data_IF_111918425623
#
_entry.id   IF_111918425623
#
_cell.length_a   1.000
_cell.length_b   1.000
_cell.length_c   1.000
_cell.angle_alpha   90.00
_cell.angle_beta   90.00
_cell.angle_gamma   90.00
#
_symmetry.space_group_name_H-M   'P 1'
#
loop_
_entity.id
_entity.type
_entity.pdbx_description
1 polymer ?
#
# COMPACT_ATOMS: atom_id res chain seq x y z
N UNK A 1 3.05 4.83 -28.25
CA UNK A 1 4.11 4.52 -28.85
C UNK A 1 5.36 3.75 -27.94
N UNK A 2 4.94 2.08 -27.96
CA UNK A 2 5.54 1.23 -26.82
C UNK A 2 7.07 1.07 -26.84
N UNK A 3 7.58 2.10 -25.79
CA UNK A 3 9.31 1.87 -25.53
C UNK A 3 9.64 0.58 -25.49
N UNK A 4 10.35 -0.25 -25.93
CA UNK A 4 10.97 -1.85 -25.83
C UNK A 4 11.65 -1.11 -24.87
N UNK A 5 11.42 -1.71 -23.67
CA UNK A 5 11.97 -2.05 -22.18
C UNK A 5 13.49 -3.39 -22.38
N UNK A 6 14.24 -2.67 -22.14
CA UNK A 6 15.90 -3.37 -22.35
C UNK A 6 15.84 -4.90 -22.07
N UNK A 7 16.36 -5.74 -22.54
CA UNK A 7 16.38 -7.02 -22.00
C UNK A 7 16.57 -7.33 -20.33
N UNK A 8 17.47 -6.73 -20.46
CA UNK A 8 17.82 -7.00 -18.71
C UNK A 8 16.76 -6.41 -17.96
N UNK A 9 15.98 -5.44 -18.27
CA UNK A 9 14.92 -4.93 -17.32
C UNK A 9 13.49 -5.59 -17.35
N UNK A 10 13.71 -6.66 -18.73
CA UNK A 10 12.78 -7.63 -18.78
C UNK A 10 13.05 -8.67 -17.95
N UNK A 11 14.73 -9.03 -17.33
CA UNK A 11 14.84 -10.26 -16.70
C UNK A 11 14.37 -9.69 -15.52
N UNK A 12 14.44 -8.28 -14.97
CA UNK A 12 14.56 -7.91 -13.88
C UNK A 12 12.91 -8.00 -13.10
N UNK A 13 12.25 -7.60 -13.98
CA UNK A 13 10.76 -7.90 -13.67
C UNK A 13 10.16 -8.80 -13.83
N UNK A 14 11.08 -10.15 -14.55
CA UNK A 14 10.46 -11.15 -14.04
C UNK A 14 10.74 -11.63 -12.88
N UNK A 15 11.59 -11.63 -12.28
CA UNK A 15 12.44 -11.81 -11.04
C UNK A 15 11.96 -11.27 -10.18
N UNK A 16 11.56 -10.12 -9.47
CA UNK A 16 10.80 -9.49 -8.95
C UNK A 16 9.37 -10.00 -9.04
N UNK A 17 9.18 -10.22 -10.19
CA UNK A 17 6.97 -11.12 -10.46
C UNK A 17 7.77 -12.10 -9.67
N UNK A 18 8.06 -13.17 -10.46
CA UNK A 18 9.12 -14.56 -9.56
C UNK A 18 8.69 -14.55 -7.78
N UNK A 19 9.43 -13.48 -7.51
CA UNK A 19 9.71 -13.22 -5.96
C UNK A 19 8.40 -12.80 -5.08
N UNK A 20 7.65 -11.68 -5.91
CA UNK A 20 6.39 -11.22 -5.12
C UNK A 20 5.23 -12.51 -5.13
N UNK A 21 5.24 -13.85 -6.06
CA UNK A 21 4.49 -14.53 -6.04
C UNK A 21 5.01 -15.71 -5.38
N UNK A 22 6.46 -16.13 -5.18
CA UNK A 22 6.54 -17.11 -4.19
C UNK A 22 6.64 -17.24 -2.85
N UNK A 23 6.05 -15.45 -2.27
CA UNK A 23 5.59 -15.35 -0.95
C UNK A 23 4.72 -15.63 -0.70
N UNK A 24 3.68 -16.53 -1.23
CA UNK A 24 2.81 -17.84 -1.29
C UNK A 24 2.83 -18.49 -0.34
N UNK A 25 4.32 -18.87 -0.35
CA UNK A 25 4.64 -20.20 0.65
C UNK A 25 5.28 -19.89 1.57
N UNK A 26 6.13 -18.56 2.11
CA UNK A 26 6.46 -18.40 3.41
C UNK A 26 6.18 -17.68 4.51
N UNK A 27 4.48 -17.40 4.43
CA UNK A 27 4.07 -16.57 5.23
C UNK A 27 3.61 -17.78 6.38
N UNK A 28 4.27 -18.73 6.71
CA UNK A 28 3.91 -19.64 8.01
C UNK A 28 5.56 -19.69 8.50
N UNK A 29 6.55 -19.42 7.91
CA UNK A 29 7.96 -19.52 8.84
C UNK A 29 9.10 -18.71 8.37
N UNK A 30 8.96 -17.68 9.05
CA UNK A 30 10.60 -16.60 9.18
C UNK A 30 10.60 -15.99 10.59
N UNK A 31 11.50 -16.79 11.40
CA UNK A 31 11.60 -15.80 12.81
C UNK A 31 13.10 -15.00 11.64
N UNK A 32 12.95 -13.99 11.87
CA UNK A 32 13.87 -13.11 11.44
C UNK A 32 14.86 -13.08 12.59
N UNK A 33 16.14 -13.43 12.04
CA UNK A 33 17.50 -14.01 13.21
C UNK A 33 17.85 -12.36 12.89
N UNK A 34 18.45 -11.28 14.09
CA UNK A 34 19.07 -10.17 14.32
C UNK A 34 20.17 -10.10 14.23
N UNK A 35 20.79 -9.31 14.29
CA UNK A 35 22.37 -8.43 13.77
C UNK A 35 23.10 -8.94 13.39
N UNK A 36 24.10 -7.95 13.03
CA UNK A 36 25.29 -7.43 13.59
C UNK A 36 25.12 -5.74 14.59
N UNK A 37 24.75 -5.66 15.68
CA UNK A 37 24.92 -4.01 16.13
C UNK A 37 26.47 -3.13 15.96
N UNK A 38 26.53 -2.71 15.18
CA UNK A 38 27.90 -1.82 14.85
C UNK A 38 27.89 -0.92 14.23
N UNK A 39 26.75 0.18 14.53
CA UNK A 39 26.77 1.71 14.25
C UNK A 39 26.15 2.59 14.92
N UNK A 40 25.16 1.74 15.62
CA UNK A 40 24.28 2.93 16.88
C UNK A 40 25.04 3.52 17.94
N UNK A 41 26.46 3.80 18.12
CA UNK A 41 27.28 3.69 19.17
C UNK A 41 28.00 5.29 18.78
N UNK A 42 27.76 5.50 17.00
CA UNK A 42 28.37 6.73 16.94
C UNK A 42 27.44 7.93 16.79
N UNK A 43 26.27 7.59 16.38
CA UNK A 43 25.43 8.61 16.26
C UNK A 43 24.66 9.36 17.45
N UNK A 44 24.89 8.83 18.65
CA UNK A 44 24.47 9.43 19.98
C UNK A 44 25.38 10.51 20.39
N UNK A 45 26.28 10.68 20.05
CA UNK A 45 27.25 11.42 20.26
C UNK A 45 27.47 12.70 20.22
N UNK A 46 26.53 13.10 18.49
CA UNK A 46 26.04 14.32 18.13
C UNK A 46 25.00 15.16 18.05
N UNK A 47 24.23 14.38 18.92
CA UNK A 47 23.03 15.23 19.12
C UNK A 47 22.75 16.30 20.53
N UNK A 48 23.86 16.58 20.72
CA UNK A 48 23.26 17.69 21.96
C UNK A 48 23.63 19.04 21.42
N UNK A 49 23.12 19.61 20.54
CA UNK A 49 22.72 21.05 20.28
C UNK A 49 21.17 21.28 20.67
N UNK A 50 20.98 21.90 21.25
CA UNK A 50 20.06 22.43 21.97
C UNK A 50 19.21 22.74 21.29
N UNK A 51 17.55 22.31 20.86
CA UNK A 51 16.65 22.07 20.05
C UNK A 51 15.75 23.24 21.22
N UNK A 52 14.86 24.14 21.55
CA UNK A 52 13.97 24.23 22.31
C UNK A 52 12.59 23.99 21.78
N UNK A 53 12.40 22.66 21.49
CA UNK A 53 11.14 21.70 21.61
C UNK A 53 11.00 20.87 22.45
N UNK A 54 10.93 20.46 23.44
CA UNK A 54 10.78 19.17 24.66
C UNK A 54 9.96 18.20 23.55
N UNK A 55 10.43 17.90 22.41
CA UNK A 55 10.24 16.46 21.85
C UNK A 55 9.90 15.18 22.80
N UNK A 56 8.79 14.73 23.77
CA UNK A 56 9.01 13.83 25.15
C UNK A 56 9.22 12.73 23.66
N UNK A 57 10.99 12.07 24.23
CA UNK A 57 11.39 11.06 23.58
C UNK A 57 10.36 10.02 23.68
N UNK A 58 9.80 9.39 22.86
CA UNK A 58 8.70 8.05 22.86
C UNK A 58 9.30 7.29 23.45
N UNK A 59 8.64 6.15 24.47
CA UNK A 59 9.60 5.05 24.57
C UNK A 59 9.61 4.27 23.96
N UNK A 60 10.93 3.82 24.10
CA UNK A 60 12.01 2.97 22.78
C UNK A 60 10.72 2.21 22.01
N UNK A 61 10.00 1.42 23.19
CA UNK A 61 9.28 0.06 22.78
C UNK A 61 7.60 0.73 21.72
N UNK A 62 7.36 2.11 22.16
CA UNK A 62 6.64 2.46 20.95
C UNK A 62 7.06 3.15 20.04
N UNK A 63 8.32 3.61 19.95
CA UNK A 63 9.06 3.92 18.84
C UNK A 63 9.24 2.91 17.70
N UNK A 64 10.01 2.02 18.52
CA UNK A 64 9.83 0.29 17.45
C UNK A 64 8.70 -0.05 16.99
N UNK A 65 7.47 -0.05 17.71
CA UNK A 65 6.16 -0.60 17.09
C UNK A 65 6.01 0.49 16.40
N UNK A 66 6.13 1.80 16.19
CA UNK A 66 5.55 2.77 15.29
C UNK A 66 6.57 2.42 13.76
N UNK A 67 7.55 2.38 14.02
CA UNK A 67 8.60 1.93 12.85
C UNK A 67 8.04 0.08 12.37
N UNK A 68 8.04 -0.36 13.40
CA UNK A 68 7.80 -2.07 12.52
C UNK A 68 6.24 -1.77 11.81
N UNK A 69 5.08 -1.02 12.16
CA UNK A 69 3.90 -0.74 11.55
C UNK A 69 3.99 -0.40 10.15
N UNK A 70 4.91 1.22 10.28
CA UNK A 70 5.37 1.92 9.42
C UNK A 70 5.55 1.01 8.06
N UNK A 71 7.00 0.34 8.55
CA UNK A 71 7.28 -0.64 7.51
C UNK A 71 6.62 -1.85 6.63
N UNK A 72 5.91 -2.43 7.99
CA UNK A 72 5.12 -3.17 7.25
C UNK A 72 3.81 -2.76 6.32
N UNK A 73 3.61 -1.70 6.52
CA UNK A 73 1.98 -0.71 5.85
C UNK A 73 2.68 -0.65 4.57
N UNK A 74 3.88 -0.46 4.62
CA UNK A 74 4.66 -0.07 3.75
C UNK A 74 4.75 -1.28 2.46
N UNK A 75 5.31 -2.02 3.25
CA UNK A 75 5.86 -3.11 2.37
C UNK A 75 4.94 -3.86 1.89
N UNK A 76 3.77 -4.26 2.36
CA UNK A 76 2.52 -4.50 2.07
C UNK A 76 1.74 -3.85 0.57
N UNK A 77 2.09 -2.34 1.22
CA UNK A 77 1.03 -1.54 -0.62
C UNK A 77 2.57 -1.42 -1.30
N UNK A 78 3.41 -1.89 -1.31
CA UNK A 78 4.31 -2.18 -2.27
C UNK A 78 3.92 -3.40 -3.33
N UNK A 79 3.84 -4.82 -2.44
CA UNK A 79 3.14 -5.60 -3.00
C UNK A 79 1.86 -5.37 -4.21
N UNK A 80 1.47 -4.71 -3.48
CA UNK A 80 0.01 -3.78 -4.39
C UNK A 80 0.34 -3.31 -5.22
N UNK A 81 0.92 -2.53 -5.10
CA UNK A 81 1.54 -1.39 -6.53
C UNK A 81 2.29 -2.31 -7.28
N UNK A 82 3.18 -3.44 -7.20
CA UNK A 82 3.82 -4.12 -8.41
C UNK A 82 3.23 -4.85 -8.96
N UNK A 83 2.00 -5.22 -8.21
CA UNK A 83 0.62 -6.33 -8.77
C UNK A 83 0.02 -5.49 -9.78
N UNK A 84 -0.12 -4.20 -9.59
CA UNK A 84 -0.91 -3.42 -10.58
C UNK A 84 0.06 -3.19 -11.46
N UNK A 85 1.41 -2.68 -11.44
CA UNK A 85 2.12 -1.66 -12.23
C UNK A 85 2.53 -3.02 -13.22
N UNK A 86 2.92 -4.03 -12.88
CA UNK A 86 3.92 -5.19 -13.82
C UNK A 86 2.85 -5.33 -14.80
N UNK A 87 3.04 -5.23 -16.59
CA UNK A 87 2.20 -5.74 -17.49
C UNK A 87 1.65 -6.80 -17.52
N UNK A 88 0.09 -7.06 -18.06
CA UNK A 88 -0.03 -8.59 -17.82
C UNK A 88 1.10 -9.66 -19.03
N UNK A 89 1.91 -9.08 -20.10
CA UNK A 89 2.54 -9.79 -20.49
C UNK A 89 3.48 -10.67 -19.85
N UNK A 90 4.49 -9.71 -18.69
CA UNK A 90 5.02 -10.36 -18.25
C UNK A 90 4.66 -11.50 -16.76
N UNK A 91 3.27 -11.33 -16.81
CA UNK A 91 2.70 -12.36 -15.93
C UNK A 91 1.99 -13.46 -16.85
N UNK A 92 1.95 -13.61 -18.05
CA UNK A 92 1.41 -14.39 -18.81
C UNK A 92 2.21 -16.11 -18.32
N UNK A 93 3.23 -16.04 -18.40
CA UNK A 93 3.75 -17.20 -17.96
C UNK A 93 3.54 -17.93 -16.78
N UNK A 94 2.77 -17.01 -15.55
CA UNK A 94 2.40 -17.23 -14.20
C UNK A 94 1.37 -17.09 -14.45
N UNK A 95 0.40 -16.39 -15.55
CA UNK A 95 -1.09 -16.38 -15.47
C UNK A 95 -1.69 -17.65 -16.32
N UNK A 96 -1.16 -18.45 -17.28
CA UNK A 96 -1.52 -19.57 -18.04
C UNK A 96 -3.15 -20.32 -17.00
N UNK A 97 -3.20 -19.77 -16.00
CA UNK A 97 -4.18 -20.85 -14.96
C UNK A 97 -5.32 -20.17 -15.12
N UNK A 98 -6.90 -21.22 -14.54
CA UNK A 98 -8.20 -20.98 -15.14
C UNK A 98 -8.10 -19.77 -13.93
N UNK A 99 -10.09 -19.70 -14.29
CA UNK A 99 -10.72 -18.69 -13.25
C UNK A 99 -10.66 -18.81 -11.93
N UNK A 100 -10.26 -19.67 -11.54
CA UNK A 100 -9.78 -20.47 -10.04
C UNK A 100 -9.02 -19.36 -9.53
N UNK A 101 -7.76 -19.25 -9.99
CA UNK A 101 -6.92 -18.38 -9.65
C UNK A 101 -7.01 -17.04 -9.65
N UNK A 102 -7.61 -16.47 -10.75
CA UNK A 102 -7.91 -15.05 -10.77
C UNK A 102 -8.78 -14.80 -9.41
N UNK A 103 -9.46 -15.42 -8.63
CA UNK A 103 -10.57 -15.12 -7.73
C UNK A 103 -9.64 -15.82 -6.65
N UNK A 104 -8.61 -16.48 -6.50
CA UNK A 104 -7.78 -16.68 -5.60
C UNK A 104 -6.76 -15.37 -5.66
N UNK A 105 -6.12 -14.91 -6.45
CA UNK A 105 -5.10 -13.96 -6.60
C UNK A 105 -5.96 -12.66 -5.65
N UNK A 106 -7.27 -12.10 -6.66
CA UNK A 106 -7.93 -11.16 -5.90
C UNK A 106 -8.00 -11.49 -4.76
N UNK A 107 -8.70 -12.23 -3.88
CA UNK A 107 -8.65 -12.84 -2.17
C UNK A 107 -7.54 -12.43 -1.62
N UNK A 108 -6.26 -13.00 -1.80
CA UNK A 108 -5.08 -12.86 -1.30
C UNK A 108 -4.88 -11.09 -1.42
N UNK A 109 -5.09 -10.16 -2.34
CA UNK A 109 -4.79 -9.21 -2.49
C UNK A 109 -5.43 -8.17 -1.53
N UNK A 110 -6.92 -8.75 -0.95
CA UNK A 110 -7.98 -7.93 0.31
C UNK A 110 -7.06 -8.58 1.23
N UNK A 111 -6.86 -9.69 1.69
CA UNK A 111 -5.92 -10.16 2.63
C UNK A 111 -4.50 -9.37 3.26
N UNK A 112 -3.84 -9.03 2.25
CA UNK A 112 -2.18 -7.85 2.04
C UNK A 112 -3.28 -6.47 2.02
N UNK A 113 -4.56 -6.22 1.41
CA UNK A 113 -4.46 -5.33 2.13
C UNK A 113 -5.12 -4.45 3.27
N UNK A 114 -6.01 -5.63 3.66
CA UNK A 114 -6.95 -5.88 5.40
C UNK A 114 -5.40 -5.55 6.12
N UNK A 115 -3.65 -6.28 5.99
CA UNK A 115 -2.89 -6.33 7.03
C UNK A 115 -2.19 -4.99 6.90
N UNK A 116 -2.33 -4.11 5.79
CA UNK A 116 -1.58 -2.69 5.40
C UNK A 116 -2.72 -1.68 6.42
N UNK A 117 -4.11 -2.37 6.21
CA UNK A 117 -4.92 -1.64 6.94
C UNK A 117 -4.85 -1.58 8.58
N UNK A 118 -4.85 -2.91 9.42
CA UNK A 118 -4.50 -3.30 10.54
C UNK A 118 -3.05 -2.51 10.92
N UNK A 119 -2.00 -2.16 10.56
CA UNK A 119 -0.71 -1.46 10.36
C UNK A 119 -0.94 -0.12 10.69
N UNK A 120 -1.89 0.61 9.60
CA UNK A 120 -2.35 2.10 10.12
C UNK A 120 -2.90 2.48 10.99
N UNK A 121 -3.79 1.31 11.06
CA UNK A 121 -4.90 1.87 12.34
C UNK A 121 -4.21 1.49 13.56
N UNK A 122 -3.03 0.89 13.95
CA UNK A 122 -2.32 0.56 15.16
C UNK A 122 -1.16 1.28 14.77
N UNK A 123 -0.67 2.15 13.86
CA UNK A 123 -0.16 4.04 14.05
C UNK A 123 -1.22 4.68 14.47
N UNK A 124 -2.52 5.41 14.09
CA UNK A 124 -3.38 5.60 14.47
C UNK A 124 -3.59 5.85 15.94
N UNK A 125 -3.54 4.55 16.53
CA UNK A 125 -3.80 3.87 17.93
C UNK A 125 -2.50 5.07 18.85
N UNK A 126 -1.36 4.20 18.23
CA UNK A 126 0.09 5.05 18.89
C UNK A 126 0.32 6.19 19.28
N UNK A 127 -0.34 6.73 18.09
CA UNK A 127 -0.26 8.43 17.95
C UNK A 127 -1.29 9.30 18.02
N UNK A 128 -1.95 8.47 18.82
CA UNK A 128 -3.58 9.37 19.22
C UNK A 128 -3.64 11.04 19.92
N UNK A 129 -1.90 10.60 21.13
CA UNK A 129 -2.14 11.43 22.01
C UNK A 129 -0.99 12.28 21.68
N UNK A 130 -0.06 12.25 20.69
CA UNK A 130 1.54 12.78 20.17
C UNK A 130 1.22 13.55 19.45
N UNK A 131 1.79 14.51 19.10
CA UNK A 131 2.06 16.17 18.72
C UNK A 131 2.65 15.68 17.22
N UNK A 132 3.55 14.10 17.46
CA UNK A 132 4.08 13.77 16.33
C UNK A 132 3.54 13.62 15.15
N UNK A 133 3.73 14.37 13.79
CA UNK A 133 3.07 13.93 12.84
C UNK A 133 3.48 12.44 12.39
N UNK A 134 2.23 12.04 11.96
CA UNK A 134 1.95 10.63 11.33
C UNK A 134 2.51 10.75 9.73
N UNK A 135 4.14 10.35 10.22
CA UNK A 135 5.03 10.46 9.10
C UNK A 135 3.92 9.48 7.87
N UNK A 136 4.14 10.02 6.98
CA UNK A 136 4.13 9.76 5.38
C UNK A 136 3.53 8.00 5.02
N UNK A 137 1.96 8.02 5.91
CA UNK A 137 1.43 7.15 5.62
C UNK A 137 0.27 7.17 4.42
N UNK A 138 0.33 8.71 3.74
CA UNK A 138 -0.41 8.62 2.68
C UNK A 138 -0.65 7.74 1.81
N UNK A 139 0.78 7.41 0.83
CA UNK A 139 1.37 6.73 0.01
C UNK A 139 0.11 5.14 0.36
N UNK A 140 0.93 4.34 1.36
CA UNK A 140 0.44 3.38 2.02
C UNK A 140 -1.50 3.06 1.71
N UNK A 141 -1.55 4.34 2.30
CA UNK A 141 -3.59 3.91 2.60
C UNK A 141 -4.02 4.75 1.09
N UNK A 142 -3.40 5.31 0.32
CA UNK A 142 -3.91 5.40 -0.78
C UNK A 142 -3.43 4.31 -1.55
N UNK A 143 -2.91 3.49 -1.50
CA UNK A 143 -2.73 2.46 -2.54
C UNK A 143 -3.66 1.12 -1.91
N UNK A 144 -3.48 1.11 -0.66
CA UNK A 144 -4.64 0.19 0.04
C UNK A 144 -6.26 0.52 -0.28
N UNK A 145 -6.66 2.15 -0.69
CA UNK A 145 -7.42 2.52 -0.48
C UNK A 145 -8.39 2.35 -2.23
N UNK A 146 -7.54 2.68 -2.79
CA UNK A 146 -7.28 2.35 -4.54
C UNK A 146 -7.41 1.04 -4.29
N UNK A 147 -6.78 0.11 -4.29
CA UNK A 147 -6.99 -1.45 -4.41
C UNK A 147 -8.17 -2.08 -3.54
N UNK A 148 -8.82 -1.64 -2.73
CA UNK A 148 -10.29 -1.98 -2.06
C UNK A 148 -11.60 -2.54 -2.77
N UNK A 149 -11.87 -3.54 -3.04
CA UNK A 149 -13.49 -3.19 -3.60
C UNK A 149 -14.06 -3.99 -2.68
N UNK A 150 -13.47 -4.66 -1.17
CA UNK A 150 -14.34 -5.49 -0.55
C UNK A 150 -14.94 -3.93 0.42
N UNK A 151 -16.32 -4.11 0.98
CA UNK A 151 -16.94 -3.48 1.41
C UNK A 151 -16.53 -2.68 2.70
N UNK A 152 -16.21 -4.06 3.73
CA UNK A 152 -15.53 -3.58 5.08
C UNK A 152 -14.08 -2.94 4.44
N UNK A 153 -13.17 -2.72 4.13
CA UNK A 153 -12.09 -2.52 3.70
C UNK A 153 -12.34 -0.34 3.02
N UNK A 154 -13.17 -0.52 2.16
CA UNK A 154 -13.26 0.83 1.89
C UNK A 154 -13.79 1.87 3.03
N UNK A 155 -14.66 0.98 3.60
CA UNK A 155 -15.24 1.69 4.87
C UNK A 155 -14.04 1.89 6.18
N UNK A 156 -12.88 1.27 5.93
CA UNK A 156 -11.83 1.75 6.95
C UNK A 156 -11.28 2.49 5.77
N UNK A 157 -11.39 2.65 4.87
CA UNK A 157 -9.89 3.99 4.41
C UNK A 157 -11.02 5.03 4.09
N UNK A 158 -12.43 5.05 4.31
CA UNK A 158 -13.42 6.39 4.26
C UNK A 158 -13.38 6.65 5.74
N UNK A 159 -12.96 5.73 6.74
CA UNK A 159 -12.65 6.36 7.62
C UNK A 159 -11.06 6.82 8.11
N UNK A 160 -10.42 6.40 7.79
CA UNK A 160 -8.84 6.76 7.77
C UNK A 160 -9.05 8.11 6.88
N UNK A 161 -9.56 8.29 5.67
CA UNK A 161 -9.37 9.76 5.23
C UNK A 161 -9.91 10.66 6.05
N UNK A 162 -11.30 10.66 6.46
CA UNK A 162 -11.92 11.28 7.70
C UNK A 162 -10.99 11.49 8.89
N UNK A 163 -10.47 10.89 9.29
CA UNK A 163 -9.48 11.39 10.45
C UNK A 163 -8.08 12.18 9.73
N UNK A 164 -7.90 11.76 8.82
CA UNK A 164 -6.33 12.00 8.20
C UNK A 164 -6.77 13.98 7.47
N UNK A 165 -8.13 14.20 6.89
CA UNK A 165 -8.18 15.30 6.78
C UNK A 165 -8.02 16.12 7.72
N UNK A 166 -8.68 15.89 8.68
CA UNK A 166 -8.65 16.80 10.01
C UNK A 166 -7.39 17.11 10.63
N UNK A 167 -6.48 16.84 9.86
CA UNK A 167 -5.20 17.46 10.25
C UNK A 167 -4.02 18.11 8.52
N UNK A 168 -4.68 19.01 7.82
CA UNK A 168 -4.49 19.97 7.42
C UNK A 168 -3.43 19.53 6.18
N UNK A 169 -3.72 18.08 5.85
CA UNK A 169 -2.77 17.91 4.77
C UNK A 169 -3.33 17.96 3.58
N UNK A 170 -3.19 19.03 2.96
CA UNK A 170 -3.71 19.30 1.29
C UNK A 170 -3.60 18.04 0.14
N UNK A 171 -2.97 17.21 0.39
CA UNK A 171 -3.10 16.02 -0.40
C UNK A 171 -4.08 15.29 0.29
N UNK A 172 -5.13 14.90 1.10
CA UNK A 172 -5.35 13.85 1.36
C UNK A 172 -7.37 13.95 0.72
N UNK A 173 -7.80 15.28 1.06
CA UNK A 173 -8.64 15.43 0.12
C UNK A 173 -8.74 14.90 -1.83
N UNK A 174 -7.32 15.45 -2.46
CA UNK A 174 -7.41 15.23 -3.36
C UNK A 174 -7.27 13.52 -3.58
N UNK A 175 -6.48 12.98 -2.84
CA UNK A 175 -5.92 11.31 -2.95
C UNK A 175 -7.33 10.66 -2.81
N UNK A 176 -8.19 11.18 -1.56
CA UNK A 176 -10.32 10.32 -1.59
C UNK A 176 -10.65 10.83 -2.96
N UNK A 177 -10.69 11.85 -3.33
CA UNK A 177 -11.51 11.97 -4.11
C UNK A 177 -10.94 10.87 -5.76
N UNK A 178 -9.38 10.80 -5.95
CA UNK A 178 -9.41 9.50 -7.03
C UNK A 178 -9.87 8.19 -6.80
N UNK A 179 -9.99 7.52 -4.71
CA UNK A 179 -10.58 6.90 -4.67
C UNK A 179 -11.59 6.56 -4.99
N UNK A 180 -12.72 7.31 -4.60
CA UNK A 180 -13.81 7.03 -4.50
C UNK A 180 -14.42 7.21 -6.15
N UNK A 181 -13.33 8.08 -7.04
CA UNK A 181 -13.67 7.65 -8.51
C UNK A 181 -13.42 6.67 -9.44
N UNK A 182 -12.72 5.91 -8.32
CA UNK A 182 -12.32 4.21 -9.06
C UNK A 182 -12.93 3.30 -8.36
N UNK A 183 -13.75 3.58 -7.16
CA UNK A 183 -14.77 2.87 -6.38
C UNK A 183 -16.12 3.29 -7.31
N UNK A 184 -15.95 4.53 -7.90
CA UNK A 184 -17.59 4.96 -8.61
C UNK A 184 -17.45 3.79 -10.25
N UNK A 185 -15.99 3.99 -11.11
CA UNK A 185 -15.97 3.52 -11.88
C UNK A 185 -15.73 1.92 -12.41
N UNK A 186 -15.80 1.39 -11.17
CA UNK A 186 -15.52 -0.38 -10.71
C UNK A 186 -17.12 -0.58 -10.44
N UNK A 187 -17.75 -0.34 -9.41
CA UNK A 187 -18.92 0.10 -9.06
C UNK A 187 -19.92 -0.07 -10.38
N UNK A 188 -19.87 0.93 -11.37
CA UNK A 188 -20.57 0.99 -12.76
C UNK A 188 -20.38 -0.11 -13.82
N UNK A 189 -19.12 -0.59 -13.90
CA UNK A 189 -18.85 -1.91 -14.27
C UNK A 189 -19.61 -3.16 -14.33
N UNK A 190 -19.62 -3.17 -12.96
CA UNK A 190 -20.42 -4.12 -11.95
C UNK A 190 -21.54 -4.85 -12.11
N UNK A 191 -22.06 -3.39 -12.56
CA UNK A 191 -23.72 -3.09 -12.62
C UNK A 191 -24.18 -3.08 -14.19
N UNK A 192 -23.09 -2.87 -15.47
CA UNK A 192 -23.16 -2.94 -17.04
C UNK A 192 -22.82 -4.69 -17.00
N UNK A 193 -22.31 -5.34 -16.05
CA UNK A 193 -21.51 -7.01 -16.74
C UNK A 193 -22.39 -7.77 -16.04
N UNK A 194 -23.52 -7.46 -15.37
CA UNK A 194 -24.24 -8.73 -15.03
C UNK A 194 -24.81 -9.14 -15.82
N UNK A 195 -24.68 -9.46 -17.11
CA UNK A 195 -24.92 -10.21 -18.18
C UNK A 195 -24.10 -11.16 -18.77
N UNK A 196 -22.47 -10.70 -18.19
CA UNK A 196 -21.28 -11.35 -18.78
C UNK A 196 -20.66 -12.51 -17.47
N UNK A 197 -21.25 -12.15 -16.48
CA UNK A 197 -21.02 -12.62 -14.81
C UNK A 197 -19.22 -12.90 -14.22
N UNK A 198 -18.44 -12.17 -14.44
CA UNK A 198 -16.69 -12.74 -14.42
C UNK A 198 -15.85 -11.21 -14.13
N UNK A 199 -16.43 -10.16 -13.28
CA UNK A 199 -15.76 -9.08 -12.96
C UNK A 199 -15.08 -9.64 -11.21
N UNK A 200 -13.66 -9.95 -11.27
CA UNK A 200 -13.32 -9.97 -10.13
C UNK A 200 -12.30 -9.26 -9.40
N UNK A 201 -12.60 -8.47 -8.76
CA UNK A 201 -12.07 -7.49 -7.96
C UNK A 201 -11.88 -6.25 -8.64
N UNK A 202 -11.18 -5.45 -8.84
CA UNK A 202 -11.39 -4.15 -9.76
C UNK A 202 -11.16 -4.28 -10.99
N UNK A 203 -11.49 -5.08 -11.85
CA UNK A 203 -11.72 -5.24 -13.39
C UNK A 203 -10.46 -4.60 -14.15
N UNK A 204 -11.07 -3.80 -14.96
CA UNK A 204 -9.54 -3.07 -15.89
C UNK A 204 -9.72 -1.81 -15.35
N UNK A 205 -10.51 -1.62 -13.97
CA UNK A 205 -10.26 -0.07 -13.76
C UNK A 205 -8.93 0.38 -12.82
N UNK A 206 -7.89 1.33 -13.61
CA UNK A 206 -6.58 1.25 -12.85
C UNK A 206 -6.69 3.04 -12.02
N UNK A 207 -6.50 2.69 -11.11
CA UNK A 207 -6.39 4.48 -10.51
C UNK A 207 -5.31 5.24 -10.99
N UNK A 208 -4.16 4.90 -11.71
CA UNK A 208 -3.63 5.70 -12.64
C UNK A 208 -3.97 6.90 -13.40
N UNK A 209 -5.27 5.45 -14.52
CA UNK A 209 -5.73 6.32 -15.41
C UNK A 209 -6.75 7.22 -15.17
N UNK A 210 -7.30 7.09 -14.28
CA UNK A 210 -8.68 7.71 -13.11
C UNK A 210 -7.64 8.59 -12.75
N UNK A 211 -6.61 8.35 -12.35
CA UNK A 211 -6.14 9.93 -11.65
C UNK A 211 -5.51 11.24 -12.49
N UNK A 212 -4.89 10.34 -14.03
CA UNK A 212 -5.01 11.19 -15.63
C UNK A 212 -6.04 11.61 -15.86
N UNK A 213 -7.19 11.22 -16.25
CA UNK A 213 -8.56 11.77 -16.32
C UNK A 213 -8.94 12.96 -15.32
N UNK A 214 -8.69 12.79 -14.29
CA UNK A 214 -9.44 13.53 -13.85
C UNK A 214 -8.16 14.82 -13.75
N UNK A 215 -7.15 15.05 -14.38
CA UNK A 215 -6.00 15.95 -14.57
C UNK A 215 -5.33 15.94 -12.84
N UNK A 216 -4.98 15.08 -12.03
CA UNK A 216 -4.60 15.38 -10.24
C UNK A 216 -3.51 15.13 -11.05
N UNK A 217 -2.38 15.65 -9.91
CA UNK A 217 -0.98 15.15 -9.57
C UNK A 217 -1.00 15.34 -8.25
N UNK A 218 -0.72 14.24 -7.62
CA UNK A 218 -0.83 13.86 -6.09
C UNK A 218 0.39 13.42 -5.52
N UNK A 219 1.11 14.26 -4.40
CA UNK A 219 2.14 13.91 -4.11
C UNK A 219 1.82 12.99 -3.04
N UNK A 220 2.08 11.91 -3.40
CA UNK A 220 2.06 10.61 -2.45
C UNK A 220 3.92 10.39 -1.73
N UNK A 221 3.38 10.85 -0.62
CA UNK A 221 4.73 11.07 0.74
C UNK A 221 4.63 9.48 1.01
#
# INVERSE_FOLDING_TARGET
>A
MAEILTPALHSMIYDLAIQIYNMESDANDSTIQTTPQLQLAQLSQLGELNLPFNYARLPKAVNDELKANHQQAFHHAVIIYFHRVIPEPYLEHLRKTSEARAVHVSTYLQDVIRKIWDHLENLDCLTRDTPMGRGNTLWPAFIAAAESFEVDLRHRAICWFARASKKGIGNIPRAKEVVMEVWRRVDRQLYDDDENGLSYGLGPVDWRDVMEDMGHTIMLT
#
